data_IF_067322604449
#
_entry.id   IF_067322604449
#
_cell.length_a   1.000
_cell.length_b   1.000
_cell.length_c   1.000
_cell.angle_alpha   90.00
_cell.angle_beta   90.00
_cell.angle_gamma   90.00
#
_symmetry.space_group_name_H-M   'P 1'
#
loop_
_entity.id
_entity.type
_entity.pdbx_description
1 polymer ?
#
# COMPACT_ATOMS: atom_id res chain seq x y z
N UNK A 1 -8.12 -9.27 -5.84
CA UNK A 1 -8.41 -10.54 -7.49
C UNK A 1 -9.41 -11.19 -6.92
N UNK A 2 -11.29 -10.74 -6.92
CA UNK A 2 -11.84 -12.37 -7.18
C UNK A 2 -12.23 -12.87 -7.99
N UNK A 3 -11.87 -14.12 -8.82
CA UNK A 3 -12.21 -14.58 -9.80
C UNK A 3 -12.96 -15.99 -9.47
N UNK A 4 -14.11 -15.92 -9.76
CA UNK A 4 -15.17 -17.15 -9.46
C UNK A 4 -15.53 -17.16 -7.90
N UNK A 5 -15.26 -18.48 -7.46
CA UNK A 5 -15.91 -18.61 -6.32
C UNK A 5 -14.79 -18.32 -4.90
N UNK A 6 -13.78 -18.32 -5.11
CA UNK A 6 -11.97 -18.06 -4.51
C UNK A 6 -11.91 -16.46 -4.52
N UNK A 7 -11.12 -16.25 -3.18
CA UNK A 7 -10.61 -14.72 -3.21
C UNK A 7 -9.53 -14.98 -2.79
N UNK A 8 -8.65 -14.59 -4.02
CA UNK A 8 -7.12 -14.52 -4.15
C UNK A 8 -6.10 -13.45 -3.64
N UNK A 9 -7.50 -12.18 -2.94
CA UNK A 9 -6.67 -11.04 -2.78
C UNK A 9 -5.84 -11.22 -1.17
N UNK A 10 -4.66 -10.42 -1.34
CA UNK A 10 -3.96 -10.49 -0.33
C UNK A 10 -3.24 -11.58 -0.04
N UNK A 11 -3.05 -12.53 -0.69
CA UNK A 11 -2.07 -13.79 -0.68
C UNK A 11 -1.16 -13.45 -1.19
N UNK A 12 0.42 -14.23 -0.64
CA UNK A 12 1.88 -13.97 -1.04
C UNK A 12 2.36 -15.26 -1.83
N UNK A 13 3.03 -15.20 -2.45
CA UNK A 13 3.67 -15.95 -3.59
C UNK A 13 3.66 -17.43 -2.74
N UNK A 14 4.05 -17.57 -1.56
CA UNK A 14 4.68 -18.44 -0.49
C UNK A 14 3.10 -19.24 -0.45
N UNK A 15 2.17 -18.65 -0.77
CA UNK A 15 0.71 -19.17 -0.19
C UNK A 15 -0.08 -19.49 -1.81
N UNK A 16 0.56 -18.73 -2.62
CA UNK A 16 -0.11 -19.24 -4.20
C UNK A 16 1.18 -20.18 -4.67
N UNK A 17 2.04 -20.65 -4.22
CA UNK A 17 2.72 -21.74 -4.76
C UNK A 17 2.90 -23.01 -4.12
N UNK A 18 2.34 -22.87 -2.88
CA UNK A 18 1.74 -23.60 -2.08
C UNK A 18 0.49 -24.22 -2.15
N UNK A 19 -0.37 -23.69 -2.48
CA UNK A 19 -2.06 -23.60 -3.14
C UNK A 19 -2.66 -23.50 -1.35
N UNK A 20 -1.96 -22.93 -0.65
CA UNK A 20 -2.63 -22.61 0.85
C UNK A 20 -3.30 -21.71 0.64
N UNK A 21 -4.59 -21.61 1.32
CA UNK A 21 -6.00 -20.85 1.16
C UNK A 21 -5.95 -19.90 2.74
N UNK A 22 -5.19 -20.32 3.70
CA UNK A 22 -5.13 -20.23 4.89
C UNK A 22 -6.61 -20.21 5.44
N UNK A 23 -7.10 -18.90 6.11
CA UNK A 23 -8.59 -19.15 6.53
C UNK A 23 -9.44 -19.16 5.55
N UNK A 24 -9.70 -20.51 5.46
CA UNK A 24 -11.23 -21.10 3.64
C UNK A 24 -12.15 -20.21 4.21
N UNK A 25 -12.66 -20.42 5.31
CA UNK A 25 -14.40 -19.55 5.42
C UNK A 25 -14.22 -18.30 4.88
N UNK A 26 -13.24 -17.73 4.45
CA UNK A 26 -13.39 -16.12 4.71
C UNK A 26 -13.02 -15.78 3.00
N UNK A 27 -12.28 -16.68 2.22
CA UNK A 27 -12.08 -16.85 1.40
C UNK A 27 -12.90 -18.12 -0.32
N UNK A 28 -13.70 -18.51 0.83
CA UNK A 28 -14.38 -19.32 -0.56
C UNK A 28 -15.68 -19.76 -0.65
N UNK A 29 -16.59 -19.12 -1.88
CA UNK A 29 -18.02 -18.92 -1.41
C UNK A 29 -18.76 -20.40 -1.53
N UNK A 30 -18.15 -21.28 -1.96
CA UNK A 30 -18.48 -22.84 -3.03
C UNK A 30 -17.67 -23.57 -2.23
N UNK A 31 -18.01 -24.21 -1.54
CA UNK A 31 -16.54 -25.89 -1.29
C UNK A 31 -16.26 -26.37 -1.86
N UNK A 32 -16.66 -26.59 -3.16
CA UNK A 32 -16.10 -27.42 -4.44
C UNK A 32 -15.24 -26.63 -5.51
N UNK A 33 -15.21 -25.19 -5.18
CA UNK A 33 -13.93 -24.57 -5.84
C UNK A 33 -12.62 -24.59 -5.24
N UNK A 34 -11.62 -24.78 -5.81
CA UNK A 34 -10.03 -25.10 -6.04
C UNK A 34 -9.31 -23.57 -6.06
N UNK A 35 -8.31 -23.41 -5.31
CA UNK A 35 -7.54 -22.71 -5.48
C UNK A 35 -6.72 -23.13 -6.99
N UNK A 36 -6.36 -23.66 -7.37
CA UNK A 36 -5.53 -24.39 -8.67
C UNK A 36 -6.66 -24.24 -9.76
N UNK A 37 -8.06 -24.17 -9.64
CA UNK A 37 -8.95 -23.49 -10.44
C UNK A 37 -9.27 -21.72 -10.77
N UNK A 38 -9.12 -21.34 -9.96
CA UNK A 38 -9.05 -19.92 -9.76
C UNK A 38 -7.77 -19.00 -9.94
N UNK A 39 -6.37 -20.33 -10.01
CA UNK A 39 -5.22 -19.50 -10.44
C UNK A 39 -5.22 -20.12 -12.23
N UNK A 40 -5.36 -21.16 -12.56
CA UNK A 40 -5.70 -21.28 -14.67
C UNK A 40 -7.09 -20.61 -15.09
N UNK A 41 -7.73 -20.20 -14.13
CA UNK A 41 -8.96 -19.18 -14.64
C UNK A 41 -8.12 -17.88 -14.74
N UNK A 42 -7.36 -17.49 -14.00
CA UNK A 42 -6.80 -16.27 -13.81
C UNK A 42 -5.47 -16.25 -15.13
N UNK A 43 -4.37 -17.78 -14.99
CA UNK A 43 -3.46 -17.12 -16.39
C UNK A 43 -4.24 -17.23 -17.67
N UNK A 44 -5.00 -17.53 -17.53
CA UNK A 44 -6.01 -17.74 -19.24
C UNK A 44 -5.66 -15.53 -19.65
N UNK A 45 -5.74 -15.11 -18.63
CA UNK A 45 -5.70 -13.36 -19.03
C UNK A 45 -4.45 -12.89 -19.47
N UNK A 46 -3.19 -13.24 -19.48
CA UNK A 46 -2.06 -13.24 -19.38
C UNK A 46 -1.19 -13.54 -20.50
N UNK A 47 0.01 -13.45 -21.29
CA UNK A 47 0.95 -14.26 -22.05
C UNK A 47 1.14 -15.79 -21.51
N UNK A 48 1.13 -16.89 -22.48
CA UNK A 48 1.99 -17.69 -21.82
C UNK A 48 3.19 -17.88 -21.29
N UNK A 49 3.91 -18.52 -20.22
CA UNK A 49 4.61 -18.17 -19.13
C UNK A 49 6.21 -18.80 -20.26
N UNK A 50 6.86 -17.95 -19.99
CA UNK A 50 8.38 -17.66 -20.21
C UNK A 50 9.01 -18.01 -19.51
N UNK A 51 9.95 -19.09 -19.58
CA UNK A 51 11.32 -19.64 -18.40
C UNK A 51 11.64 -20.95 -18.40
N UNK A 52 11.88 -21.49 -16.98
CA UNK A 52 12.32 -22.83 -16.91
C UNK A 52 11.29 -23.69 -16.84
N UNK A 53 11.85 -24.85 -17.70
CA UNK A 53 10.25 -26.11 -17.69
C UNK A 53 9.68 -26.24 -16.29
N UNK A 54 8.29 -26.16 -16.54
CA UNK A 54 7.22 -26.10 -14.95
C UNK A 54 6.43 -27.05 -15.25
N UNK A 55 6.35 -27.76 -14.49
CA UNK A 55 4.92 -28.22 -14.36
C UNK A 55 3.18 -27.22 -13.70
N UNK A 56 3.73 -26.04 -13.52
CA UNK A 56 2.73 -25.12 -12.82
C UNK A 56 3.03 -23.71 -13.44
N UNK A 57 2.81 -23.41 -14.37
CA UNK A 57 3.07 -22.40 -15.52
C UNK A 57 2.25 -21.01 -15.20
N UNK A 58 0.82 -21.42 -14.96
CA UNK A 58 -0.13 -20.31 -14.58
C UNK A 58 0.33 -20.13 -13.25
N UNK A 59 0.91 -20.59 -12.02
CA UNK A 59 0.96 -20.40 -10.87
C UNK A 59 2.30 -19.53 -10.75
N UNK A 60 2.98 -19.40 -11.79
CA UNK A 60 4.68 -18.97 -11.68
C UNK A 60 4.36 -17.43 -12.24
N UNK A 61 3.17 -17.31 -13.35
CA UNK A 61 2.67 -15.95 -13.57
C UNK A 61 1.81 -15.41 -13.09
N UNK A 62 0.98 -16.27 -11.92
CA UNK A 62 0.40 -15.67 -11.13
C UNK A 62 0.99 -14.85 -9.89
N UNK A 63 2.38 -15.85 -9.27
CA UNK A 63 3.75 -15.34 -8.37
C UNK A 63 4.11 -14.11 -9.05
N UNK A 64 4.62 -14.21 -10.66
CA UNK A 64 5.01 -13.43 -11.40
C UNK A 64 4.57 -11.82 -11.17
N UNK A 65 3.18 -11.73 -11.82
CA UNK A 65 1.89 -10.54 -11.73
C UNK A 65 2.07 -9.97 -9.78
N UNK A 66 1.97 -10.65 -8.77
CA UNK A 66 2.10 -10.36 -7.44
C UNK A 66 3.79 -9.82 -7.15
N UNK A 67 5.03 -10.12 -7.67
CA UNK A 67 6.05 -9.24 -7.60
C UNK A 67 6.40 -8.10 -8.78
N UNK A 68 5.01 -7.46 -9.73
CA UNK A 68 4.59 -6.32 -10.49
C UNK A 68 5.16 -7.12 -11.64
N UNK A 69 5.54 -8.14 -12.26
CA UNK A 69 5.91 -8.68 -13.36
C UNK A 69 4.89 -7.65 -14.43
N UNK A 70 5.72 -7.18 -15.70
CA UNK A 70 5.03 -6.40 -16.70
C UNK A 70 4.79 -7.45 -18.16
N UNK A 71 3.37 -7.55 -18.27
CA UNK A 71 3.03 -9.05 -18.85
C UNK A 71 3.32 -7.95 -20.48
N UNK A 72 3.37 -6.93 -20.96
CA UNK A 72 3.23 -6.31 -22.20
C UNK A 72 4.52 -4.70 -22.23
N UNK A 73 5.28 -4.63 -23.06
CA UNK A 73 6.31 -3.98 -23.99
C UNK A 73 5.78 -2.76 -23.64
N UNK A 74 4.58 -2.17 -23.39
CA UNK A 74 4.21 -1.07 -22.89
C UNK A 74 4.31 -0.68 -21.61
N UNK A 75 3.57 -1.61 -20.73
CA UNK A 75 3.49 -1.48 -19.41
C UNK A 75 4.66 -1.61 -18.72
N UNK A 76 5.90 -2.23 -19.42
CA UNK A 76 7.19 -2.09 -19.18
C UNK A 76 8.15 -1.03 -19.22
N UNK A 77 7.85 -0.07 -19.91
CA UNK A 77 8.19 1.09 -20.63
C UNK A 77 7.76 2.26 -19.11
N UNK A 78 6.63 1.92 -19.40
CA UNK A 78 5.77 3.10 -18.53
C UNK A 78 6.45 2.90 -16.50
N UNK A 79 6.59 1.64 -16.66
CA UNK A 79 7.16 1.30 -15.33
C UNK A 79 8.50 1.83 -15.23
N UNK A 80 9.61 1.22 -15.96
CA UNK A 80 10.85 1.77 -16.23
C UNK A 80 10.57 3.26 -16.03
N UNK A 81 10.28 4.28 -16.84
CA UNK A 81 10.13 5.56 -16.75
C UNK A 81 9.74 5.46 -15.86
N UNK A 82 8.66 5.37 -15.07
CA UNK A 82 8.44 5.78 -13.19
C UNK A 82 9.45 5.40 -12.10
N UNK A 83 10.24 4.03 -12.78
CA UNK A 83 11.72 3.89 -11.63
C UNK A 83 12.82 5.39 -12.02
N UNK A 84 12.82 5.52 -12.99
CA UNK A 84 13.49 6.76 -13.82
C UNK A 84 13.20 8.03 -12.72
N UNK A 85 12.24 8.35 -12.77
CA UNK A 85 11.50 9.80 -12.01
C UNK A 85 11.81 9.64 -10.46
N UNK A 86 11.52 8.00 -10.01
CA UNK A 86 11.96 7.87 -8.70
C UNK A 86 13.53 8.48 -8.14
N UNK A 87 14.23 8.28 -9.41
CA UNK A 87 15.85 8.44 -9.33
C UNK A 87 16.31 7.14 -8.82
N UNK A 88 15.83 5.98 -9.64
CA UNK A 88 16.44 4.43 -9.85
C UNK A 88 16.60 3.98 -10.92
N UNK A 89 17.41 4.78 -11.88
CA UNK A 89 17.86 4.26 -13.27
C UNK A 89 18.03 2.69 -13.62
N UNK A 90 19.40 2.44 -12.71
CA UNK A 90 19.95 1.14 -12.96
C UNK A 90 18.90 0.21 -12.19
N UNK A 91 17.77 0.53 -11.82
CA UNK A 91 16.34 -0.62 -11.96
C UNK A 91 15.79 -0.62 -12.82
N UNK A 92 15.78 0.45 -13.63
CA UNK A 92 14.87 0.77 -14.91
C UNK A 92 15.38 -0.05 -15.56
N UNK A 93 17.41 -0.22 -15.85
CA UNK A 93 17.33 -0.91 -16.92
C UNK A 93 17.92 -2.43 -16.71
N UNK A 94 17.35 -2.78 -15.13
CA UNK A 94 17.91 -4.28 -14.97
C UNK A 94 16.45 -4.73 -14.98
N UNK A 95 15.68 -4.27 -15.04
CA UNK A 95 13.90 -4.71 -15.52
C UNK A 95 13.78 -4.83 -16.46
N UNK A 96 14.24 -3.89 -17.31
CA UNK A 96 14.58 -4.40 -18.90
C UNK A 96 15.27 -5.62 -19.31
N UNK A 97 16.24 -5.74 -18.40
CA UNK A 97 17.20 -6.58 -19.03
C UNK A 97 16.55 -8.15 -18.63
N UNK A 98 16.04 -8.22 -17.90
CA UNK A 98 15.25 -8.81 -16.82
C UNK A 98 14.01 -9.83 -17.70
N UNK A 99 13.58 -8.36 -18.47
CA UNK A 99 12.24 -9.08 -19.28
C UNK A 99 12.78 -9.46 -20.28
N UNK A 100 14.03 -9.93 -20.76
CA UNK A 100 14.79 -9.85 -22.17
C UNK A 100 14.08 -8.88 -23.55
N UNK A 101 14.34 -7.79 -22.67
CA UNK A 101 14.02 -6.80 -23.99
C UNK A 101 14.88 -5.70 -23.71
N UNK A 102 16.13 -6.49 -24.60
CA UNK A 102 17.66 -5.44 -24.87
C UNK A 102 17.66 -4.56 -25.26
N UNK A 103 16.44 -4.12 -26.30
CA UNK A 103 16.57 -3.37 -27.06
C UNK A 103 15.89 -1.72 -26.17
N UNK A 104 14.99 -2.29 -25.43
CA UNK A 104 14.54 -0.96 -24.22
C UNK A 104 15.56 -0.81 -23.39
N UNK A 105 16.30 -1.76 -22.96
CA UNK A 105 17.39 -1.50 -22.08
C UNK A 105 18.42 -0.73 -22.83
N UNK A 106 18.67 -0.89 -23.72
CA UNK A 106 19.78 -0.56 -24.59
C UNK A 106 19.28 1.32 -24.88
N UNK A 107 18.08 1.23 -25.26
CA UNK A 107 17.18 3.29 -25.71
C UNK A 107 17.40 3.54 -24.25
N UNK A 108 16.93 2.80 -22.94
CA UNK A 108 16.86 3.73 -21.62
C UNK A 108 18.17 3.81 -21.38
N UNK A 109 19.47 3.24 -21.72
CA UNK A 109 20.64 3.76 -21.62
C UNK A 109 21.50 4.52 -22.34
N UNK A 110 21.02 4.51 -23.12
CA UNK A 110 21.34 5.48 -24.05
C UNK A 110 20.82 6.94 -23.65
N UNK A 111 19.42 7.07 -23.39
CA UNK A 111 19.02 8.57 -23.28
C UNK A 111 19.55 8.86 -21.65
N UNK A 112 19.72 8.16 -20.71
CA UNK A 112 20.28 8.13 -19.41
C UNK A 112 21.56 8.67 -19.56
N UNK A 113 22.79 8.23 -20.21
CA UNK A 113 23.94 8.71 -20.54
C UNK A 113 23.92 10.12 -20.97
N UNK A 114 22.67 9.88 -21.95
CA UNK A 114 22.87 11.64 -22.84
C UNK A 114 22.17 12.74 -21.84
N UNK A 115 21.47 12.28 -20.67
CA UNK A 115 20.83 13.09 -20.03
C UNK A 115 21.71 13.40 -18.95
N UNK A 116 23.21 12.51 -18.29
CA UNK A 116 23.99 12.90 -17.17
C UNK A 116 23.76 12.05 -16.21
N UNK A 117 22.63 11.17 -16.23
CA UNK A 117 21.57 10.34 -15.25
C UNK A 117 22.57 9.47 -14.97
N UNK A 118 23.42 8.86 -15.96
CA UNK A 118 24.54 7.62 -15.43
C UNK A 118 25.70 7.83 -16.01
N UNK A 119 26.39 7.60 -15.59
CA UNK A 119 28.31 8.05 -15.80
C UNK A 119 28.64 6.66 -16.41
N UNK A 120 27.98 5.54 -16.43
CA UNK A 120 28.96 4.28 -16.76
C UNK A 120 28.25 3.84 -18.34
N UNK A 121 28.98 4.79 -19.05
CA UNK A 121 28.84 4.72 -20.67
C UNK A 121 29.49 3.01 -20.78
N UNK A 122 29.86 2.35 -20.63
CA UNK A 122 31.01 1.14 -20.28
C UNK A 122 29.34 -0.02 -20.18
N UNK A 123 28.81 0.32 -19.63
CA UNK A 123 27.41 -0.66 -19.94
C UNK A 123 26.85 -0.96 -21.61
N UNK A 124 27.08 0.06 -22.03
CA UNK A 124 26.37 0.14 -23.07
C UNK A 124 26.44 -1.23 -24.29
N UNK A 125 28.10 -1.11 -24.49
CA UNK A 125 28.70 -2.28 -25.11
C UNK A 125 28.98 -3.29 -25.15
N UNK A 126 28.61 -3.55 -23.19
CA UNK A 126 28.34 -5.07 -22.86
C UNK A 126 26.97 -5.62 -22.87
N UNK A 127 25.99 -4.66 -22.28
CA UNK A 127 24.48 -4.98 -22.81
C UNK A 127 23.79 -5.05 -24.50
N UNK A 128 25.02 -4.50 -25.79
CA UNK A 128 25.02 -4.85 -26.92
C UNK A 128 25.50 -5.77 -27.39
N UNK A 129 26.49 -6.30 -26.88
CA UNK A 129 27.56 -7.93 -27.58
C UNK A 129 26.26 -8.63 -26.71
N UNK A 130 26.18 -9.67 -27.61
CA UNK A 130 25.35 -11.38 -27.53
C UNK A 130 26.23 -11.83 -26.94
N UNK A 131 27.28 -12.34 -26.98
CA UNK A 131 28.71 -12.72 -26.07
C UNK A 131 29.73 -11.98 -25.85
N UNK A 132 29.96 -12.27 -24.50
CA UNK A 132 30.95 -11.61 -23.30
C UNK A 132 32.55 -12.03 -23.68
N UNK A 133 33.33 -12.12 -24.05
CA UNK A 133 34.44 -12.13 -24.08
C UNK A 133 35.28 -12.34 -22.78
N UNK A 134 36.81 -12.86 -22.36
CA UNK A 134 37.14 -13.26 -21.76
C UNK A 134 37.25 -11.73 -21.11
N UNK A 135 38.20 -11.09 -21.80
CA UNK A 135 38.42 -9.34 -21.14
C UNK A 135 37.46 -8.78 -21.06
N UNK A 136 36.34 -8.85 -21.78
CA UNK A 136 34.64 -7.98 -20.89
C UNK A 136 34.04 -8.30 -20.23
N UNK A 137 34.67 -10.27 -19.54
CA UNK A 137 34.03 -10.62 -18.36
C UNK A 137 34.83 -10.01 -17.45
N UNK A 138 36.37 -10.13 -17.40
CA UNK A 138 37.31 -9.56 -16.18
C UNK A 138 36.60 -7.86 -16.29
N UNK A 139 36.30 -7.78 -17.21
CA UNK A 139 36.26 -5.95 -16.85
C UNK A 139 34.86 -5.78 -16.27
N UNK A 140 33.59 -7.12 -16.87
CA UNK A 140 32.17 -6.63 -15.72
C UNK A 140 32.12 -7.17 -14.38
N UNK A 141 33.54 -8.38 -14.00
CA UNK A 141 34.01 -8.55 -12.58
C UNK A 141 34.68 -7.39 -11.87
N UNK A 142 35.11 -6.51 -12.56
CA UNK A 142 35.98 -5.79 -11.92
C UNK A 142 35.38 -4.80 -11.14
N UNK A 143 34.52 -4.44 -12.28
CA UNK A 143 33.26 -3.15 -11.84
C UNK A 143 32.13 -3.34 -11.22
N UNK A 144 31.93 -5.09 -10.83
CA UNK A 144 30.88 -5.36 -9.77
C UNK A 144 31.44 -5.45 -8.46
N UNK A 145 32.89 -5.50 -8.63
CA UNK A 145 33.67 -5.71 -7.46
C UNK A 145 33.80 -3.92 -7.07
N UNK A 146 33.69 -2.90 -7.63
CA UNK A 146 34.05 -1.41 -7.31
C UNK A 146 32.48 -1.17 -6.90
N UNK A 147 31.64 -1.60 -7.30
CA UNK A 147 30.22 -0.64 -7.63
C UNK A 147 29.51 -0.89 -6.05
N UNK A 148 28.83 -0.02 -6.00
CA UNK A 148 28.06 0.20 -4.24
C UNK A 148 26.44 -0.51 -4.86
N UNK A 149 26.07 -0.35 -5.53
CA UNK A 149 24.73 -0.33 -6.32
C UNK A 149 24.07 -1.90 -6.43
N UNK A 150 23.75 -2.44 -5.33
CA UNK A 150 23.39 -3.55 -5.45
C UNK A 150 22.73 -4.21 -6.71
N UNK A 151 21.22 -3.84 -7.40
CA UNK A 151 20.97 -3.75 -8.94
C UNK A 151 22.27 -3.74 -9.86
N UNK A 152 22.81 -2.77 -9.91
CA UNK A 152 24.06 -2.83 -10.99
C UNK A 152 24.89 -3.79 -10.74
N UNK A 153 25.05 -4.28 -9.34
CA UNK A 153 26.28 -5.50 -9.49
C UNK A 153 25.70 -6.84 -9.46
N UNK A 154 24.39 -6.74 -9.64
CA UNK A 154 23.71 -8.30 -10.15
C UNK A 154 23.43 -8.16 -11.95
N UNK A 155 23.71 -7.10 -12.54
CA UNK A 155 23.35 -6.93 -13.86
C UNK A 155 24.73 -7.47 -14.08
N UNK A 156 25.90 -6.80 -13.53
CA UNK A 156 27.27 -6.79 -14.05
C UNK A 156 27.33 -8.76 -14.00
N UNK A 157 27.13 -9.10 -13.03
CA UNK A 157 27.25 -10.61 -12.65
C UNK A 157 26.39 -11.60 -13.72
N UNK A 158 25.32 -10.82 -14.11
CA UNK A 158 24.94 -12.11 -15.04
C UNK A 158 25.22 -11.39 -16.64
N UNK A 159 26.10 -10.30 -16.96
CA UNK A 159 26.74 -10.14 -17.94
C UNK A 159 27.32 -10.55 -17.96
N UNK A 160 28.84 -11.02 -17.14
CA UNK A 160 30.07 -11.74 -17.02
C UNK A 160 29.84 -13.18 -16.88
N UNK A 161 28.50 -13.82 -16.50
CA UNK A 161 28.62 -15.31 -16.67
C UNK A 161 27.52 -15.68 -17.07
N UNK A 162 26.20 -15.31 -17.80
CA UNK A 162 25.23 -15.84 -18.42
C UNK A 162 24.35 -16.27 -17.50
N UNK A 163 24.03 -16.15 -16.28
CA UNK A 163 23.23 -16.26 -14.77
C UNK A 163 23.02 -15.66 -14.15
N UNK A 164 21.82 -16.18 -13.67
CA UNK A 164 20.99 -15.31 -12.57
C UNK A 164 21.15 -15.72 -11.51
N UNK A 165 22.19 -16.71 -10.96
CA UNK A 165 21.93 -17.76 -9.55
C UNK A 165 22.79 -17.18 -8.77
N UNK A 166 23.69 -16.20 -8.87
CA UNK A 166 24.23 -15.32 -7.69
C UNK A 166 23.46 -14.09 -7.57
N UNK A 167 22.64 -13.22 -8.37
CA UNK A 167 21.80 -12.53 -8.45
C UNK A 167 20.42 -13.05 -7.22
N UNK A 168 20.14 -13.76 -7.28
CA UNK A 168 19.10 -14.87 -6.73
C UNK A 168 19.57 -14.94 -5.02
N UNK A 169 20.76 -14.80 -4.69
CA UNK A 169 21.36 -15.06 -3.45
C UNK A 169 21.48 -13.97 -2.58
N UNK A 170 21.97 -13.04 -3.73
CA UNK A 170 22.14 -11.42 -3.09
C UNK A 170 21.30 -11.01 -2.08
N UNK A 171 21.16 -10.84 -1.21
CA UNK A 171 20.52 -10.12 -0.25
C UNK A 171 20.31 -8.54 -0.19
N UNK A 172 21.09 -8.43 -0.75
CA UNK A 172 20.66 -6.47 -1.09
C UNK A 172 19.89 -6.21 -2.36
N UNK A 173 20.20 -7.22 -3.24
CA UNK A 173 18.82 -7.21 -4.00
C UNK A 173 17.65 -6.86 -3.75
N UNK A 174 16.83 -5.98 -4.01
CA UNK A 174 15.36 -6.03 -3.77
C UNK A 174 14.23 -7.43 -3.84
N UNK A 175 13.47 -7.94 -3.01
CA UNK A 175 13.05 -9.09 -2.63
C UNK A 175 12.35 -9.81 -4.14
N UNK A 176 11.56 -8.69 -4.87
CA UNK A 176 10.63 -8.38 -5.48
C UNK A 176 11.71 -9.05 -6.91
N UNK A 177 12.36 -8.40 -7.21
CA UNK A 177 13.53 -8.55 -8.44
C UNK A 177 14.64 -10.41 -7.92
N UNK A 178 14.65 -10.85 -6.72
CA UNK A 178 14.84 -12.31 -6.50
C UNK A 178 13.94 -13.15 -6.54
N UNK A 179 12.87 -12.71 -6.21
CA UNK A 179 11.79 -13.29 -6.81
C UNK A 179 10.92 -13.77 -8.49
N UNK A 180 11.19 -12.46 -8.82
CA UNK A 180 10.94 -12.61 -10.43
C UNK A 180 12.19 -13.61 -11.21
N UNK A 181 13.61 -13.43 -10.50
CA UNK A 181 14.40 -14.21 -11.31
C UNK A 181 14.30 -15.64 -10.87
N UNK A 182 13.90 -16.03 -9.64
CA UNK A 182 13.91 -17.79 -9.16
C UNK A 182 12.61 -18.02 -9.34
N UNK A 183 11.32 -17.50 -10.23
CA UNK A 183 10.18 -17.91 -10.86
C UNK A 183 10.82 -18.29 -12.24
N UNK A 184 11.75 -17.13 -12.77
CA UNK A 184 12.15 -17.45 -14.26
C UNK A 184 12.83 -18.58 -14.69
N UNK A 185 13.76 -18.78 -13.68
CA UNK A 185 15.35 -19.27 -13.94
C UNK A 185 15.55 -21.06 -12.84
N UNK A 186 14.86 -20.57 -11.77
CA UNK A 186 14.51 -22.22 -10.70
C UNK A 186 13.62 -22.90 -11.46
N UNK A 187 14.12 -24.50 -10.89
CA UNK A 187 13.41 -25.44 -11.75
C UNK A 187 11.75 -25.54 -10.13
N UNK A 188 11.22 -26.51 -10.22
CA UNK A 188 10.15 -26.19 -9.35
C UNK A 188 10.70 -26.95 -8.00
N UNK A 189 11.83 -27.76 -7.85
CA UNK A 189 12.18 -28.23 -6.49
C UNK A 189 12.63 -26.74 -6.11
N UNK A 190 13.55 -26.41 -6.55
CA UNK A 190 14.74 -25.45 -5.95
C UNK A 190 14.14 -23.88 -6.02
N UNK A 191 12.85 -23.90 -6.44
CA UNK A 191 11.72 -22.25 -6.09
C UNK A 191 11.30 -23.36 -4.91
N UNK A 192 10.43 -23.96 -4.54
CA UNK A 192 9.91 -24.18 -3.57
C UNK A 192 10.80 -24.04 -1.97
N UNK A 193 12.59 -24.67 -2.35
CA UNK A 193 13.15 -24.28 -1.31
C UNK A 193 13.54 -22.78 -0.62
N UNK A 194 13.77 -22.46 -2.08
CA UNK A 194 13.98 -20.75 -2.33
C UNK A 194 13.08 -20.15 -1.61
N UNK A 195 11.48 -20.21 -2.09
CA UNK A 195 10.59 -19.63 -1.04
C UNK A 195 10.17 -19.78 0.15
N UNK A 196 10.44 -21.11 0.55
CA UNK A 196 10.57 -21.81 1.99
C UNK A 196 11.50 -21.11 2.73
N UNK A 197 13.08 -20.85 2.09
CA UNK A 197 13.79 -20.10 3.09
C UNK A 197 13.95 -18.61 3.20
N UNK A 198 13.25 -17.87 2.09
CA UNK A 198 13.13 -16.54 2.08
C UNK A 198 12.16 -16.15 2.70
N UNK A 199 11.11 -16.94 2.76
CA UNK A 199 10.03 -16.27 3.96
C UNK A 199 10.09 -16.83 5.25
N UNK A 200 10.69 -17.85 5.25
CA UNK A 200 11.20 -18.01 7.03
C UNK A 200 11.79 -16.91 7.27
N UNK A 201 13.08 -16.74 6.54
CA UNK A 201 14.26 -15.28 6.53
C UNK A 201 13.45 -14.37 6.96
N UNK A 202 12.70 -13.62 6.14
CA UNK A 202 11.41 -12.80 6.14
C UNK A 202 10.69 -12.28 7.32
N UNK A 203 10.63 -13.40 7.96
CA UNK A 203 9.75 -13.53 9.13
C UNK A 203 10.67 -13.77 10.38
N UNK A 204 11.49 -14.47 10.27
CA UNK A 204 13.23 -14.23 11.44
C UNK A 204 13.39 -13.22 11.69
N UNK A 205 13.68 -12.48 10.33
CA UNK A 205 14.61 -11.03 10.10
C UNK A 205 13.33 -9.63 10.68
N UNK A 206 12.49 -9.82 10.42
CA UNK A 206 11.31 -8.86 10.38
C UNK A 206 11.20 -8.07 8.99
N UNK A 207 11.76 -8.67 8.09
CA UNK A 207 11.57 -7.84 6.71
C UNK A 207 10.25 -7.77 6.43
N UNK A 208 10.10 -6.38 6.25
CA UNK A 208 8.57 -5.94 5.49
C UNK A 208 8.53 -6.40 4.00
N UNK A 209 9.93 -6.43 3.26
CA UNK A 209 9.51 -6.93 1.84
C UNK A 209 8.75 -8.86 1.98
N UNK A 210 9.29 -9.04 3.04
CA UNK A 210 8.60 -10.48 3.06
C UNK A 210 7.10 -10.20 2.84
N UNK A 211 6.51 -9.69 2.91
CA UNK A 211 4.34 -9.17 2.73
C UNK A 211 4.78 -9.80 1.24
N UNK A 212 5.51 -9.55 -0.02
CA UNK A 212 5.36 -10.19 -0.98
C UNK A 212 4.70 -11.88 -1.00
N UNK A 213 6.28 -12.33 0.13
CA UNK A 213 6.00 -14.62 0.27
C UNK A 213 4.30 -14.48 1.18
N UNK A 214 4.84 -13.80 2.12
CA UNK A 214 3.66 -14.05 3.14
C UNK A 214 2.17 -13.74 2.90
N UNK A 215 1.68 -12.38 1.73
CA UNK A 215 0.69 -11.48 2.07
C UNK A 215 0.51 -11.03 3.54
N UNK A 216 -0.93 -10.27 3.14
CA UNK A 216 -1.60 -9.74 4.49
C UNK A 216 -2.09 -11.25 4.94
N UNK A 217 -1.65 -12.34 5.47
CA UNK A 217 -2.58 -13.38 5.95
C UNK A 217 -1.41 -13.88 7.17
N UNK A 218 -1.97 -14.79 7.67
CA UNK A 218 -1.51 -15.30 9.35
C UNK A 218 0.00 -14.93 9.34
N UNK A 219 0.71 -16.38 8.29
CA UNK A 219 2.04 -15.53 8.66
C UNK A 219 2.71 -13.62 8.56
N UNK A 220 1.85 -13.01 8.02
CA UNK A 220 2.58 -12.07 7.83
C UNK A 220 2.29 -11.85 9.45
N UNK A 221 1.52 -12.03 9.83
CA UNK A 221 1.32 -11.29 11.83
C UNK A 221 2.31 -12.00 12.71
N UNK A 222 3.11 -12.70 12.10
CA UNK A 222 4.75 -13.60 12.70
C UNK A 222 5.66 -12.24 12.06
N UNK A 223 5.71 -12.44 10.71
CA UNK A 223 6.43 -11.25 10.20
C UNK A 223 6.86 -9.69 11.17
N UNK A 224 5.40 -9.19 11.21
CA UNK A 224 5.25 -8.10 11.66
C UNK A 224 5.21 -7.73 13.08
N UNK A 225 5.43 -9.29 13.51
CA UNK A 225 5.82 -9.13 15.19
C UNK A 225 7.08 -9.11 15.08
N UNK A 226 7.93 -9.82 14.20
CA UNK A 226 9.51 -9.51 14.38
C UNK A 226 9.89 -8.04 14.08
N UNK A 227 9.37 -7.65 13.04
CA UNK A 227 9.25 -6.30 12.60
C UNK A 227 9.33 -5.40 13.66
N UNK A 228 7.95 -5.05 14.52
CA UNK A 228 8.05 -4.43 15.92
C UNK A 228 8.66 -4.49 16.98
N UNK A 229 9.33 -5.86 17.35
CA UNK A 229 10.42 -6.51 18.09
C UNK A 229 11.91 -5.55 17.75
N UNK A 230 11.58 -5.59 16.26
CA UNK A 230 13.23 -5.08 15.86
C UNK A 230 13.30 -3.14 16.04
N UNK A 231 12.51 -2.67 15.39
CA UNK A 231 12.23 -1.43 14.97
C UNK A 231 11.35 -0.57 16.08
N UNK A 232 10.54 -0.85 16.65
CA UNK A 232 9.26 -0.36 17.60
C UNK A 232 8.26 0.51 16.88
N UNK A 233 8.26 0.17 15.31
CA UNK A 233 7.34 0.86 14.93
C UNK A 233 5.85 0.07 14.49
N UNK A 234 5.16 0.19 15.49
CA UNK A 234 3.63 -0.47 15.70
C UNK A 234 2.70 0.09 14.08
N UNK A 235 3.18 1.87 13.63
CA UNK A 235 2.68 2.25 12.67
C UNK A 235 2.07 1.50 11.83
N UNK A 236 3.54 1.14 10.74
CA UNK A 236 3.38 0.15 9.99
C UNK A 236 2.89 -1.00 9.95
N UNK A 237 3.22 -1.85 10.91
CA UNK A 237 2.54 -3.12 10.97
C UNK A 237 0.92 -2.60 11.16
N UNK A 238 0.18 -1.31 11.74
CA UNK A 238 -0.78 -1.66 11.99
C UNK A 238 -2.00 -1.57 10.85
N UNK A 239 -0.80 -0.16 9.80
CA UNK A 239 -1.63 0.32 8.42
C UNK A 239 -1.95 -0.87 7.70
N UNK A 240 -0.44 -1.78 7.50
CA UNK A 240 -0.59 -2.78 6.58
C UNK A 240 -1.46 -4.29 6.69
N UNK A 241 -1.56 -4.58 8.15
CA UNK A 241 -2.49 -5.51 8.34
C UNK A 241 -4.30 -4.97 8.60
N UNK A 242 -4.22 -4.00 8.68
CA UNK A 242 -5.89 -3.29 8.78
C UNK A 242 -6.61 -4.11 7.69
N UNK A 243 -5.99 -4.51 6.37
CA UNK A 243 -6.40 -5.03 5.46
C UNK A 243 -7.44 -6.24 5.27
N UNK A 244 -6.68 -6.83 6.04
CA UNK A 244 -6.64 -8.59 6.23
C UNK A 244 -7.63 -8.98 7.12
N UNK A 245 -8.50 -8.03 7.71
CA UNK A 245 -8.73 -8.51 8.79
C UNK A 245 -8.84 -9.30 10.29
N UNK A 246 -7.50 -8.83 10.63
CA UNK A 246 -7.50 -9.62 12.25
C UNK A 246 -7.75 -9.48 13.03
N UNK A 247 -9.22 -9.20 13.05
CA UNK A 247 -9.82 -8.40 14.27
C UNK A 247 -10.44 -9.78 15.39
N UNK A 248 -9.78 -11.11 15.13
CA UNK A 248 -9.73 -12.11 15.85
C UNK A 248 -8.37 -12.22 16.66
N UNK A 249 -7.19 -11.77 16.08
CA UNK A 249 -5.86 -12.09 16.15
C UNK A 249 -5.58 -10.78 17.64
N UNK A 250 -5.19 -11.47 18.69
CA UNK A 250 -5.02 -10.77 19.96
C UNK A 250 -4.20 -9.58 19.81
N UNK A 251 -3.09 -10.13 19.04
CA UNK A 251 -1.81 -9.35 18.71
C UNK A 251 -1.71 -7.88 17.86
N UNK A 252 -3.02 -8.19 16.66
CA UNK A 252 -3.20 -7.24 16.13
C UNK A 252 -4.12 -5.92 16.77
N UNK A 253 -5.47 -6.56 18.15
CA UNK A 253 -5.76 -5.70 18.89
C UNK A 253 -4.94 -5.10 19.10
N UNK A 254 -4.31 -5.24 20.23
CA UNK A 254 -2.96 -4.58 21.08
C UNK A 254 -2.12 -3.61 20.15
N UNK A 255 -1.67 -4.05 18.84
CA UNK A 255 -1.35 -3.39 18.29
C UNK A 255 -2.00 -2.11 17.50
N UNK A 256 -2.67 -1.98 16.90
CA UNK A 256 -4.27 -1.49 17.04
C UNK A 256 -4.61 -0.25 18.07
N UNK A 257 -4.51 -0.64 19.09
CA UNK A 257 -4.68 0.18 20.58
C UNK A 257 -3.51 1.01 20.36
N UNK A 258 -2.73 0.49 20.81
CA UNK A 258 -1.65 1.42 21.23
C UNK A 258 -1.16 2.30 20.12
N UNK A 259 -1.40 1.89 18.71
CA UNK A 259 -1.10 3.06 17.60
C UNK A 259 -2.38 4.17 17.49
N UNK A 260 -3.43 3.74 18.50
CA UNK A 260 -4.41 4.50 18.04
C UNK A 260 -4.24 5.71 19.39
N UNK A 261 -3.79 5.11 20.52
CA UNK A 261 -3.08 5.63 21.35
C UNK A 261 -1.97 6.74 21.23
N UNK A 262 -0.73 6.52 20.73
CA UNK A 262 0.13 7.49 19.96
C UNK A 262 -0.44 8.12 19.39
N UNK A 263 -1.59 8.17 18.43
CA UNK A 263 -2.13 9.13 17.71
C UNK A 263 -2.79 10.02 18.48
N UNK A 264 -2.62 9.66 19.89
CA UNK A 264 -4.17 10.38 20.56
C UNK A 264 -3.40 11.29 21.48
N UNK A 265 -2.48 10.91 21.78
CA UNK A 265 -1.16 11.37 22.45
C UNK A 265 -0.42 12.65 21.63
N UNK A 266 -0.09 12.22 20.61
CA UNK A 266 0.87 13.04 19.70
C UNK A 266 -0.25 14.03 18.84
N UNK A 267 -1.55 14.18 19.69
CA UNK A 267 -2.64 14.76 19.17
C UNK A 267 -2.94 14.35 17.35
N UNK A 268 -2.55 14.13 16.47
CA UNK A 268 -2.84 13.42 15.40
C UNK A 268 -4.27 12.89 15.11
N UNK A 269 -5.49 13.85 15.61
CA UNK A 269 -7.01 13.68 15.54
C UNK A 269 -7.22 13.09 14.53
N UNK A 270 -6.95 13.98 13.58
CA UNK A 270 -7.48 13.70 12.12
C UNK A 270 -6.92 12.09 11.01
N UNK A 271 -5.31 12.04 11.25
CA UNK A 271 -4.88 10.82 10.99
C UNK A 271 -5.42 9.22 11.82
N UNK A 272 -5.95 9.84 13.45
CA UNK A 272 -7.02 8.80 14.24
C UNK A 272 -8.07 8.60 13.33
N UNK A 273 -8.62 9.61 13.21
CA UNK A 273 -10.20 9.66 12.64
C UNK A 273 -10.56 9.05 11.27
N UNK A 274 -9.45 9.37 10.49
CA UNK A 274 -8.93 8.97 8.87
C UNK A 274 -9.13 7.41 8.97
N UNK A 275 -8.30 6.94 10.23
CA UNK A 275 -7.60 5.69 10.33
C UNK A 275 -8.64 4.91 10.70
N UNK A 276 -10.05 5.30 11.49
CA UNK A 276 -11.27 4.84 12.34
C UNK A 276 -11.99 4.47 10.76
N UNK A 277 -12.38 5.44 10.25
CA UNK A 277 -12.99 5.81 8.99
C UNK A 277 -12.70 4.41 7.93
N UNK A 278 -10.96 3.99 7.66
CA UNK A 278 -11.11 3.45 6.31
C UNK A 278 -11.71 2.04 7.53
N UNK A 279 -11.26 1.81 8.18
CA UNK A 279 -11.31 0.56 8.99
C UNK A 279 -12.50 0.37 9.40
N UNK A 280 -13.49 1.31 9.30
CA UNK A 280 -15.06 0.79 9.39
C UNK A 280 -15.33 0.45 8.08
N UNK A 281 -15.09 1.22 6.73
CA UNK A 281 -15.39 0.67 5.46
C UNK A 281 -14.91 -0.48 5.02
N UNK A 282 -13.48 -1.28 5.34
CA UNK A 282 -13.31 -2.19 5.23
C UNK A 282 -14.20 -3.43 5.95
N UNK A 283 -14.70 -2.69 7.21
CA UNK A 283 -15.66 -4.13 7.94
C UNK A 283 -16.66 -3.79 7.44
N UNK A 284 -17.35 -2.86 7.05
CA UNK A 284 -18.63 -2.93 6.34
C UNK A 284 -18.74 -3.93 4.86
N UNK A 285 -17.37 -3.71 4.06
CA UNK A 285 -17.25 -4.05 2.82
C UNK A 285 -17.20 -6.02 3.44
N UNK A 286 -16.47 -6.34 4.41
CA UNK A 286 -16.49 -7.44 4.90
C UNK A 286 -17.56 -7.90 5.70
N UNK A 287 -18.91 -7.41 5.79
CA UNK A 287 -19.45 -7.54 5.91
C UNK A 287 -19.90 -8.20 8.02
N UNK A 288 -18.97 -7.62 8.65
CA UNK A 288 -18.84 -7.72 9.68
C UNK A 288 -19.94 -6.70 10.43
N UNK A 289 -20.20 -6.86 11.53
CA UNK A 289 -21.20 -5.86 12.52
C UNK A 289 -20.21 -4.74 12.82
N UNK A 290 -20.39 -3.81 12.28
CA UNK A 290 -19.77 -2.46 12.85
C UNK A 290 -20.58 -2.03 14.48
N UNK A 291 -19.83 -1.17 14.85
CA UNK A 291 -20.08 -0.92 16.34
C UNK A 291 -21.37 0.02 16.04
N UNK A 292 -22.41 0.04 16.57
CA UNK A 292 -23.48 1.21 16.84
C UNK A 292 -23.01 2.40 16.86
N UNK A 293 -23.39 3.61 16.26
CA UNK A 293 -23.08 5.15 16.07
C UNK A 293 -23.80 5.30 17.18
N UNK A 294 -22.15 5.42 18.40
CA UNK A 294 -22.55 6.04 19.82
C UNK A 294 -23.07 7.18 20.23
N UNK A 295 -22.53 8.34 19.02
CA UNK A 295 -23.49 9.47 18.92
C UNK A 295 -24.00 10.25 17.88
N UNK A 296 -25.43 10.28 18.15
CA UNK A 296 -25.96 11.09 17.19
C UNK A 296 -25.85 12.60 17.24
N UNK A 297 -25.82 12.59 15.96
CA UNK A 297 -25.90 14.43 15.64
C UNK A 297 -27.28 14.84 16.07
N UNK A 298 -27.49 15.54 16.54
CA UNK A 298 -29.15 16.87 17.43
C UNK A 298 -28.86 18.28 16.60
N UNK A 299 -29.98 18.14 16.46
CA UNK A 299 -30.35 19.94 15.80
C UNK A 299 -30.33 21.04 16.43
N UNK A 300 -29.18 22.23 16.56
CA UNK A 300 -28.86 23.04 17.42
C UNK A 300 -29.89 23.63 17.79
N UNK A 301 -31.36 23.71 17.24
CA UNK A 301 -32.67 24.49 17.57
C UNK A 301 -33.65 23.39 18.22
N UNK A 302 -33.82 22.90 17.33
CA UNK A 302 -35.12 21.78 18.23
C UNK A 302 -34.84 20.81 19.30
N UNK A 303 -33.19 20.21 19.11
CA UNK A 303 -32.64 19.22 19.88
C UNK A 303 -32.93 17.76 19.73
N UNK A 304 -33.72 18.20 18.34
CA UNK A 304 -33.97 15.97 17.79
C UNK A 304 -33.19 15.65 17.28
N UNK A 305 -33.07 14.32 17.43
CA UNK A 305 -31.94 13.48 16.57
C UNK A 305 -31.89 13.53 15.32
N UNK A 306 -30.78 13.79 14.16
CA UNK A 306 -30.81 14.28 12.85
C UNK A 306 -31.09 13.10 12.33
N UNK A 307 -31.46 11.74 12.68
CA UNK A 307 -31.59 10.06 12.38
C UNK A 307 -32.96 10.46 12.24
N UNK A 308 -33.11 9.99 10.73
CA UNK A 308 -34.92 9.39 9.87
C UNK A 308 -35.69 8.58 11.19
N UNK A 309 -36.09 8.72 11.55
CA UNK A 309 -37.13 7.42 11.86
C UNK A 309 -37.64 6.82 10.53
N UNK A 310 -37.19 5.38 10.40
CA UNK A 310 -38.06 4.87 8.99
C UNK A 310 -39.39 4.88 8.67
N UNK A 311 -40.50 5.03 9.42
CA UNK A 311 -41.66 4.78 9.52
C UNK A 311 -42.77 6.18 9.34
N UNK A 312 -42.05 7.47 9.42
CA UNK A 312 -43.09 8.72 9.24
C UNK A 312 -43.00 9.82 8.39
N UNK A 313 -44.10 9.99 7.34
CA UNK A 313 -44.04 10.95 7.06
C UNK A 313 -43.54 11.31 6.10
N UNK A 314 -43.85 11.78 4.59
CA UNK A 314 -43.63 12.18 3.05
C UNK A 314 -42.32 12.99 2.87
N UNK A 315 -41.69 12.76 2.31
CA UNK A 315 -40.54 13.81 2.01
C UNK A 315 -41.46 15.22 2.00
N UNK A 316 -40.68 16.24 2.41
CA UNK A 316 -41.05 17.39 2.76
C UNK A 316 -39.65 17.83 1.67
N UNK A 317 -39.69 17.53 0.32
CA UNK A 317 -38.41 18.15 -1.10
C UNK A 317 -38.03 19.39 -0.25
N UNK A 318 -36.93 19.84 -0.05
CA UNK A 318 -36.32 21.07 0.49
C UNK A 318 -36.51 22.09 -0.85
N UNK A 319 -36.89 23.37 -1.07
CA UNK A 319 -36.91 24.27 -2.00
C UNK A 319 -35.11 24.06 -2.75
N UNK A 320 -35.39 23.15 -4.00
CA UNK A 320 -34.49 23.67 -5.05
C UNK A 320 -33.40 24.56 -4.63
N UNK A 321 -33.31 25.44 -4.34
CA UNK A 321 -32.93 27.12 -4.38
C UNK A 321 -31.96 26.69 -3.27
N UNK A 322 -31.88 25.76 -2.22
CA UNK A 322 -30.98 26.03 -0.91
C UNK A 322 -30.39 24.72 -0.69
N UNK A 323 -29.03 24.61 -1.41
CA UNK A 323 -28.17 23.70 -0.98
C UNK A 323 -27.59 23.80 0.47
N UNK A 324 -27.89 22.64 0.89
CA UNK A 324 -27.45 22.50 2.70
C UNK A 324 -27.83 21.38 3.23
N UNK A 325 -27.23 20.09 4.76
CA UNK A 325 -28.38 19.68 4.86
C UNK A 325 -28.85 20.31 5.97
N UNK A 326 -30.60 20.47 5.73
CA UNK A 326 -31.53 20.87 6.76
C UNK A 326 -31.85 19.71 8.10
N UNK A 327 -32.08 20.29 9.07
CA UNK A 327 -33.23 19.38 9.97
C UNK A 327 -34.50 19.03 9.54
N UNK A 328 -34.56 17.59 9.35
CA UNK A 328 -35.84 17.46 8.87
C UNK A 328 -37.41 17.90 9.66
N UNK A 329 -37.04 18.20 11.33
CA UNK A 329 -38.13 18.32 11.72
C UNK A 329 -38.52 20.00 12.09
N UNK A 330 -37.63 20.82 12.03
CA UNK A 330 -37.54 22.49 12.00
C UNK A 330 -37.21 22.69 10.66
N UNK A 331 -36.30 22.23 9.81
CA UNK A 331 -35.81 23.28 8.60
C UNK A 331 -34.70 23.99 8.68
N UNK A 332 -34.34 23.49 9.96
CA UNK A 332 -33.21 24.29 10.29
C UNK A 332 -31.76 23.90 9.58
N UNK A 333 -31.26 24.86 8.69
CA UNK A 333 -29.77 24.54 7.98
C UNK A 333 -28.61 24.14 9.22
N UNK A 334 -27.71 22.97 8.81
CA UNK A 334 -26.47 22.65 9.68
C UNK A 334 -25.71 24.37 10.38
N UNK A 335 -24.85 24.54 10.94
CA UNK A 335 -24.08 25.90 11.37
C UNK A 335 -23.31 25.82 10.31
N UNK A 336 -22.88 27.22 9.88
CA UNK A 336 -21.82 27.44 8.45
C UNK A 336 -20.61 27.83 9.33
N UNK A 337 -19.45 27.51 8.62
CA UNK A 337 -18.02 27.94 8.98
C UNK A 337 -18.11 28.87 9.11
N UNK A 338 -17.61 29.76 10.31
CA UNK A 338 -17.24 30.74 10.66
C UNK A 338 -16.26 31.70 9.78
N UNK A 339 -15.54 30.99 8.91
CA UNK A 339 -14.51 31.70 8.24
C UNK A 339 -14.84 31.38 6.32
N UNK A 340 -15.24 30.37 6.23
CA UNK A 340 -15.76 30.17 4.04
C UNK A 340 -17.23 30.16 4.22
N UNK A 341 -17.63 30.77 5.26
CA UNK A 341 -19.26 30.87 5.43
C UNK A 341 -20.22 29.87 4.66
N UNK A 342 -20.08 28.68 4.33
CA UNK A 342 -20.07 27.46 3.73
C UNK A 342 -20.99 26.64 4.80
N UNK A 343 -22.17 25.89 4.53
CA UNK A 343 -22.70 24.94 5.23
C UNK A 343 -21.89 23.87 5.68
N UNK A 344 -22.10 23.55 6.86
CA UNK A 344 -21.06 22.15 7.19
C UNK A 344 -21.67 21.22 7.16
N UNK A 345 -21.34 19.72 7.04
CA UNK A 345 -21.33 18.95 6.51
C UNK A 345 -22.00 18.55 4.42
N UNK A 346 -22.07 19.33 4.20
CA UNK A 346 -21.81 19.06 2.52
C UNK A 346 -20.68 18.49 1.77
N UNK A 347 -19.35 18.95 2.50
CA UNK A 347 -18.51 18.19 2.14
C UNK A 347 -18.33 17.21 3.14
N UNK A 348 -17.26 15.95 3.00
CA UNK A 348 -16.86 14.90 4.01
C UNK A 348 -15.07 15.52 4.60
N UNK A 349 -15.89 17.14 5.10
CA UNK A 349 -14.24 17.57 6.17
C UNK A 349 -14.85 17.44 7.81
N UNK A 350 -13.65 17.07 8.56
CA UNK A 350 -13.44 17.46 9.66
C UNK A 350 -14.45 18.46 10.14
N UNK A 351 -14.86 18.52 11.05
CA UNK A 351 -15.92 19.69 11.57
C UNK A 351 -15.53 19.86 13.20
N UNK A 352 -15.55 21.44 13.81
CA UNK A 352 -15.18 21.76 14.92
C UNK A 352 -15.88 22.75 15.64
N UNK A 353 -16.34 22.60 16.72
CA UNK A 353 -17.42 23.13 17.26
C UNK A 353 -16.65 23.47 18.81
N UNK A 354 -16.55 25.03 18.74
CA UNK A 354 -16.08 25.84 20.17
C UNK A 354 -17.01 25.52 21.44
N UNK A 355 -17.18 25.22 22.50
CA UNK A 355 -17.78 24.74 23.68
C UNK A 355 -18.26 26.24 24.60
N UNK A 356 -17.72 27.18 24.23
CA UNK A 356 -17.92 28.17 24.98
C UNK A 356 -18.66 29.30 24.25
N UNK A 357 -18.36 29.68 22.51
CA UNK A 357 -19.14 30.38 21.56
C UNK A 357 -20.59 29.69 21.05
N UNK A 358 -19.83 28.34 20.49
CA UNK A 358 -20.77 27.65 19.86
C UNK A 358 -20.56 27.47 18.35
N UNK A 359 -19.83 28.61 17.87
CA UNK A 359 -19.66 28.87 16.84
C UNK A 359 -18.67 27.49 16.04
N UNK A 360 -18.84 27.05 14.55
CA UNK A 360 -18.31 25.59 14.17
C UNK A 360 -18.15 26.43 12.99
N UNK A 361 -16.67 25.40 12.90
CA UNK A 361 -16.17 25.33 11.43
C UNK A 361 -15.11 24.09 10.73
N UNK A 362 -15.19 24.01 9.30
CA UNK A 362 -14.35 23.31 9.36
C UNK A 362 -12.73 23.16 9.95
N UNK A 363 -12.23 22.23 9.92
CA UNK A 363 -11.02 21.63 11.07
C UNK A 363 -9.81 22.31 10.49
N UNK A 364 -9.76 22.20 8.51
CA UNK A 364 -8.71 22.76 8.36
C UNK A 364 -8.32 24.72 8.33
N UNK A 365 -9.67 24.91 8.19
CA UNK A 365 -10.14 26.61 8.49
C UNK A 365 -9.94 27.14 9.94
N UNK A 366 -10.16 25.83 11.04
CA UNK A 366 -9.62 26.39 12.36
C UNK A 366 -8.46 26.75 12.52
N UNK A 367 -7.89 25.12 12.06
CA UNK A 367 -6.04 25.37 11.96
C UNK A 367 -5.58 26.86 11.66
N UNK A 368 -5.99 26.97 10.27
CA UNK A 368 -5.07 27.64 9.51
C UNK A 368 -5.61 29.07 10.16
N UNK A 369 -6.72 29.57 10.78
CA UNK A 369 -7.09 31.13 11.46
C UNK A 369 -6.40 30.84 12.91
N UNK A 370 -6.63 29.98 13.59
CA UNK A 370 -5.73 29.82 15.12
C UNK A 370 -4.08 29.68 15.12
N UNK A 371 -3.84 28.85 14.10
CA UNK A 371 -2.50 29.65 14.10
C UNK A 371 -1.78 31.21 14.43
N UNK A 372 -2.80 32.09 13.91
CA UNK A 372 -2.25 33.39 13.70
C UNK A 372 -3.08 33.80 14.55
N UNK A 373 -4.54 33.56 15.21
CA UNK A 373 -5.20 34.88 15.93
C UNK A 373 -5.51 33.58 17.15
N UNK A 374 -5.96 34.28 18.18
CA UNK A 374 -6.39 33.94 19.49
C UNK A 374 -7.87 33.86 20.32
N UNK A 375 -8.28 34.57 19.01
CA UNK A 375 -9.90 35.13 18.89
C UNK A 375 -10.87 34.33 18.13
N UNK A 376 -12.06 34.04 18.26
CA UNK A 376 -13.04 33.27 17.43
C UNK A 376 -13.07 34.12 15.95
N UNK A 377 -13.34 34.09 15.07
CA UNK A 377 -13.29 34.56 13.67
C UNK A 377 -14.67 35.22 13.43
N UNK A 378 -15.64 35.00 14.32
CA UNK A 378 -16.43 35.65 14.18
C UNK A 378 -16.77 36.96 14.68
N UNK A 379 -17.47 37.96 13.97
CA UNK A 379 -17.56 39.29 14.44
C UNK A 379 -18.27 39.35 15.40
N UNK A 380 -17.71 40.11 16.20
CA UNK A 380 -18.44 40.74 18.03
C UNK A 380 -18.24 39.34 18.78
N UNK A 381 -17.60 38.34 18.64
CA UNK A 381 -17.00 36.85 19.57
C UNK A 381 -15.87 37.41 19.98
N UNK A 382 -15.79 37.63 21.18
CA UNK A 382 -14.54 37.71 22.25
C UNK A 382 -13.58 36.61 22.66
N UNK A 383 -14.42 35.48 22.40
CA UNK A 383 -14.12 33.99 22.75
C UNK A 383 -12.86 33.56 22.21
N UNK A 384 -11.86 33.62 23.18
CA UNK A 384 -11.02 32.52 23.26
C UNK A 384 -11.06 31.19 22.82
N UNK A 385 -11.19 30.83 21.76
CA UNK A 385 -11.48 29.09 21.42
C UNK A 385 -10.51 28.73 21.74
N UNK A 386 -10.44 27.74 22.84
CA UNK A 386 -9.18 26.68 23.48
C UNK A 386 -9.32 25.73 22.07
N UNK A 387 -8.01 26.59 21.30
CA UNK A 387 -7.46 25.77 19.75
C UNK A 387 -6.12 24.92 20.70
N UNK A 388 -5.99 23.68 20.85
CA UNK A 388 -5.00 22.93 21.38
C UNK A 388 -4.07 22.13 20.08
N UNK A 389 -3.87 22.88 19.42
CA UNK A 389 -3.05 22.62 18.51
C UNK A 389 -1.73 22.98 18.20
N UNK A 390 -1.40 23.81 19.76
CA UNK A 390 0.14 24.53 20.15
C UNK A 390 0.46 24.15 21.01
N UNK A 391 0.15 22.93 22.11
CA UNK A 391 1.12 22.45 23.08
C UNK A 391 2.29 22.38 22.25
N UNK A 392 3.01 23.16 22.02
CA UNK A 392 4.98 23.03 21.63
C UNK A 392 5.12 22.97 23.07
N UNK A 393 5.47 21.44 23.74
CA UNK A 393 6.21 21.52 24.54
C UNK A 393 6.74 22.62 25.15
N UNK A 394 7.11 22.90 26.33
CA UNK A 394 8.08 23.84 27.27
C UNK A 394 9.38 23.43 26.61
N UNK A 395 10.36 24.20 25.95
CA UNK A 395 11.15 23.70 25.89
C UNK A 395 11.76 24.34 27.38
N UNK A 396 12.03 23.08 28.00
CA UNK A 396 13.21 22.95 29.21
C UNK A 396 13.56 21.50 29.38
#
# INVERSE_FOLDING_TARGET
MRKGDVDLSYLGVSYLWTERLGNEKRRVRNQKATMNSAIHAWGKNVPAFEGERTSFPEHRQLCLAVCGWAFTAETLEDECQQMIDRGEPYEAIFRAVLHDKKQIALNLLRTLVRTRVVDNSALGPLLACGEVNETQRDMCLWMAADVENATLKALLGFLATGSWVEAIKTKQLPLANRLCLALKHLNDTDLSKFIEDETARAIREGDVQGVLLTGVNEAAMDLFQSYIARTDDVQTAVLATAYANYSSDIRWVMWKESYMQQMQTWHCFSERARFRIELSKIKDKAGLPTPAKQIGLRCHRCHAGLKRPANQGTPVKPPLAQSGTVCPLCGQHMPRCVICRQWLGMESRLLCFCTGCGHASHVDHANAWFERHATCPQPQCECQCLWEAKSRLPAD
#
